data_IF_928530860565
#
_entry.id   IF_928530860565
#
_cell.length_a   1.000
_cell.length_b   1.000
_cell.length_c   1.000
_cell.angle_alpha   90.00
_cell.angle_beta   90.00
_cell.angle_gamma   90.00
#
_symmetry.space_group_name_H-M   'P 1'
#
loop_
_entity.id
_entity.type
_entity.pdbx_description
1 polymer ?
#
# COMPACT_ATOMS: atom_id res chain seq x y z
N UNK A 1 14.20 10.54 -2.69
CA UNK A 1 13.04 9.95 -1.66
C UNK A 1 14.45 8.33 -0.80
N UNK A 2 14.34 8.65 0.66
CA UNK A 2 14.96 7.86 1.23
C UNK A 2 13.97 6.32 1.52
N UNK A 3 14.08 5.44 1.07
CA UNK A 3 13.23 4.47 1.43
C UNK A 3 13.22 3.87 2.82
N UNK A 4 12.41 4.22 3.69
CA UNK A 4 12.77 3.89 4.97
C UNK A 4 11.57 2.60 5.00
N UNK A 5 12.55 1.55 5.43
CA UNK A 5 12.77 0.00 6.26
C UNK A 5 11.56 0.12 7.34
N UNK A 6 10.69 -0.60 7.30
CA UNK A 6 10.33 -0.47 8.95
C UNK A 6 9.19 -1.78 8.84
N UNK A 7 10.16 -2.72 9.18
CA UNK A 7 9.16 -3.86 10.49
C UNK A 7 7.74 -2.70 11.08
N UNK A 8 6.97 -2.76 10.56
CA UNK A 8 5.38 -2.97 10.53
C UNK A 8 4.63 -2.57 11.79
N UNK A 9 4.17 -2.40 13.23
CA UNK A 9 2.95 -2.96 14.09
C UNK A 9 1.99 -2.09 13.97
N UNK A 10 1.00 -2.92 13.35
CA UNK A 10 -0.40 -2.50 13.43
C UNK A 10 -1.36 -3.09 13.92
N UNK A 11 -2.42 -2.77 14.52
CA UNK A 11 -3.80 -2.80 15.08
C UNK A 11 -5.10 -2.54 13.90
N UNK A 12 -5.55 -3.93 14.40
CA UNK A 12 -7.02 -3.83 13.11
C UNK A 12 -7.70 -4.71 14.07
N UNK A 13 -9.01 -3.32 15.02
CA UNK A 13 -9.70 -4.49 15.55
C UNK A 13 -9.44 -4.98 16.92
N UNK A 14 -9.27 -5.83 16.92
CA UNK A 14 -8.72 -6.34 18.70
C UNK A 14 -7.74 -7.22 17.97
N UNK A 15 -7.25 -6.99 16.90
CA UNK A 15 -5.85 -7.73 16.65
C UNK A 15 -4.76 -6.99 16.38
N UNK A 16 -3.39 -7.71 16.56
CA UNK A 16 -2.69 -6.90 16.59
C UNK A 16 -1.33 -7.57 15.32
N UNK A 17 -0.71 -6.76 14.54
CA UNK A 17 0.35 -7.51 13.33
C UNK A 17 1.58 -7.11 13.21
N UNK A 18 2.02 -7.42 12.86
CA UNK A 18 3.67 -6.80 13.00
C UNK A 18 4.34 -7.84 11.84
N UNK A 19 5.61 -7.55 11.10
CA UNK A 19 6.97 -7.72 10.37
C UNK A 19 8.00 -7.15 10.68
N UNK A 20 9.10 -8.06 10.77
CA UNK A 20 9.91 -7.69 10.79
C UNK A 20 10.75 -6.67 9.80
N UNK A 21 11.37 -5.65 9.95
CA UNK A 21 12.14 -5.33 8.77
C UNK A 21 12.82 -6.07 8.05
N UNK A 22 13.13 -6.93 8.00
CA UNK A 22 13.88 -8.08 6.85
C UNK A 22 13.18 -8.72 6.53
N UNK A 23 11.56 -8.93 6.81
CA UNK A 23 10.83 -9.98 6.19
C UNK A 23 9.60 -9.61 5.61
N UNK A 24 9.08 -10.42 4.81
CA UNK A 24 8.04 -9.98 3.75
C UNK A 24 6.94 -10.81 4.49
N UNK A 25 6.62 -11.88 5.53
CA UNK A 25 5.77 -12.34 6.45
C UNK A 25 5.44 -11.30 7.35
N UNK A 26 4.13 -11.23 8.01
CA UNK A 26 3.51 -10.24 8.97
C UNK A 26 2.56 -11.46 9.87
N UNK A 27 3.17 -10.95 10.87
CA UNK A 27 2.67 -12.12 12.07
C UNK A 27 1.49 -11.58 12.76
N UNK A 28 0.10 -12.44 12.99
CA UNK A 28 -0.35 -11.51 14.32
C UNK A 28 0.19 -12.24 15.87
N UNK A 29 0.25 -10.98 16.44
CA UNK A 29 0.02 -11.57 18.08
C UNK A 29 -1.09 -11.85 18.78
N UNK A 30 -1.06 -13.28 18.66
CA UNK A 30 -2.26 -13.83 20.10
C UNK A 30 -1.91 -13.39 21.51
N UNK A 31 -2.93 -13.42 22.18
CA UNK A 31 -2.89 -13.12 23.69
C UNK A 31 -2.13 -14.41 24.51
N UNK A 32 -1.78 -15.40 24.21
CA UNK A 32 -1.68 -16.44 24.64
C UNK A 32 0.26 -16.71 24.41
N UNK A 33 0.78 -15.33 24.23
CA UNK A 33 2.36 -15.29 23.91
C UNK A 33 2.85 -15.83 22.39
N UNK A 34 2.26 -16.50 21.85
CA UNK A 34 2.92 -16.80 20.54
C UNK A 34 2.34 -16.02 19.22
N UNK A 35 2.82 -15.60 18.49
CA UNK A 35 3.11 -14.87 17.24
C UNK A 35 2.65 -16.11 16.33
N UNK A 36 1.98 -15.35 15.32
CA UNK A 36 1.86 -16.83 14.08
C UNK A 36 1.81 -16.12 13.11
N UNK A 37 2.93 -16.86 11.65
CA UNK A 37 2.76 -16.22 10.58
C UNK A 37 1.20 -16.19 10.29
N UNK A 38 0.99 -14.93 9.17
CA UNK A 38 -0.91 -14.95 8.56
C UNK A 38 -0.67 -14.56 7.56
N UNK A 39 0.20 -13.66 7.14
CA UNK A 39 0.28 -13.22 5.37
C UNK A 39 1.93 -13.29 5.03
N UNK A 40 2.07 -13.66 4.12
CA UNK A 40 3.51 -13.63 3.71
C UNK A 40 3.23 -13.16 1.88
N UNK A 41 3.88 -12.13 1.73
CA UNK A 41 4.44 -11.36 0.66
C UNK A 41 5.48 -12.08 -0.27
N UNK A 42 5.47 -12.86 -1.43
CA UNK A 42 5.81 -13.53 -2.17
C UNK A 42 5.63 -13.36 -3.63
N UNK A 43 6.84 -13.54 -4.16
CA UNK A 43 6.63 -13.75 -5.89
C UNK A 43 8.08 -13.85 -6.18
N UNK A 44 8.06 -13.29 -7.89
CA UNK A 44 9.68 -13.96 -8.45
C UNK A 44 10.21 -12.42 -8.17
N UNK A 45 11.34 -13.20 -7.75
CA UNK A 45 12.98 -12.53 -7.19
C UNK A 45 12.93 -11.93 -5.75
N UNK A 46 11.71 -12.13 -5.26
CA UNK A 46 11.47 -12.00 -3.44
C UNK A 46 12.61 -12.34 -2.73
N UNK A 47 12.47 -11.76 -1.52
CA UNK A 47 13.44 -12.05 -0.67
C UNK A 47 13.04 -13.02 -0.06
N UNK A 48 13.90 -14.15 0.41
CA UNK A 48 13.43 -15.44 1.05
C UNK A 48 13.61 -15.60 2.19
N UNK A 49 12.82 -15.85 2.69
CA UNK A 49 12.50 -15.93 4.21
C UNK A 49 13.52 -16.64 5.54
N UNK A 50 13.87 -17.83 4.45
CA UNK A 50 14.71 -18.41 5.65
C UNK A 50 16.57 -17.91 5.45
N UNK A 51 16.38 -16.89 4.87
CA UNK A 51 17.77 -16.12 5.14
C UNK A 51 17.36 -14.80 5.86
N UNK A 52 17.56 -14.68 7.27
CA UNK A 52 17.67 -13.89 8.35
C UNK A 52 18.36 -13.10 8.69
N UNK A 53 18.75 -12.00 7.92
CA UNK A 53 20.08 -10.92 7.90
C UNK A 53 19.16 -10.04 9.09
N UNK A 54 20.54 -9.35 9.75
CA UNK A 54 20.09 -7.83 10.30
C UNK A 54 19.84 -7.19 9.21
N UNK A 55 19.36 -6.06 9.42
CA UNK A 55 18.88 -4.63 8.72
C UNK A 55 19.73 -4.26 8.08
N UNK A 56 21.06 -3.93 8.61
CA UNK A 56 21.99 -3.19 7.68
C UNK A 56 22.63 -4.20 6.32
N UNK A 57 22.73 -5.98 6.99
CA UNK A 57 23.12 -6.46 5.79
C UNK A 57 21.94 -6.55 4.79
N UNK A 58 20.80 -6.74 5.46
CA UNK A 58 19.54 -7.06 4.42
C UNK A 58 19.34 -6.02 3.42
N UNK A 59 19.39 -4.51 3.93
CA UNK A 59 19.74 -3.34 2.98
C UNK A 59 20.78 -3.69 2.04
N UNK A 60 22.38 -3.66 2.72
CA UNK A 60 23.63 -3.71 1.59
C UNK A 60 22.95 -5.21 0.54
N UNK A 61 22.29 -6.03 1.25
CA UNK A 61 22.51 -6.89 0.38
C UNK A 61 21.33 -7.60 -0.83
N UNK A 62 20.35 -6.58 -0.38
CA UNK A 62 18.96 -6.50 -1.27
C UNK A 62 19.08 -5.57 -1.78
N UNK A 63 19.98 -4.36 -1.76
CA UNK A 63 20.64 -3.36 -2.78
C UNK A 63 21.15 -4.12 -4.03
N UNK A 64 21.98 -5.01 -3.62
CA UNK A 64 23.09 -5.52 -4.40
C UNK A 64 22.62 -6.67 -5.25
N UNK A 65 21.06 -7.48 -4.96
CA UNK A 65 20.59 -8.88 -5.44
C UNK A 65 19.59 -7.95 -6.13
N UNK A 66 19.18 -6.98 -6.13
CA UNK A 66 18.13 -6.20 -6.91
C UNK A 66 16.63 -7.44 -6.44
N UNK A 67 16.48 -7.30 -5.02
CA UNK A 67 15.47 -7.88 -4.43
C UNK A 67 14.20 -7.48 -3.97
N UNK A 68 13.11 -8.05 -4.58
CA UNK A 68 12.02 -7.35 -4.28
C UNK A 68 11.31 -7.76 -2.85
N UNK A 69 10.50 -7.18 -1.74
CA UNK A 69 10.54 -7.13 -1.17
C UNK A 69 9.39 -6.23 -0.08
N UNK A 70 8.35 -6.80 0.94
CA UNK A 70 7.57 -5.96 1.39
C UNK A 70 8.27 -4.35 2.13
N UNK A 71 7.96 -3.47 1.77
CA UNK A 71 8.14 -2.08 2.21
C UNK A 71 7.06 -2.00 3.72
N UNK A 72 5.61 -2.01 3.41
CA UNK A 72 5.22 -1.52 4.45
C UNK A 72 3.45 -2.04 3.84
N UNK A 73 2.49 -2.04 4.84
CA UNK A 73 1.47 -2.28 4.71
C UNK A 73 0.49 -1.70 5.50
N UNK A 74 -1.18 -1.79 5.57
CA UNK A 74 -1.96 -2.01 5.84
C UNK A 74 -3.28 -2.28 6.02
N UNK A 75 -3.65 -3.13 6.91
CA UNK A 75 -4.36 -4.23 7.32
C UNK A 75 -5.80 -3.60 7.69
N UNK A 76 -6.98 -3.81 6.70
CA UNK A 76 -8.30 -3.69 7.47
C UNK A 76 -8.81 -5.03 7.70
N UNK A 77 -10.43 -5.52 8.33
CA UNK A 77 -10.65 -7.00 8.26
C UNK A 77 -11.07 -7.49 6.34
N UNK A 78 -11.81 -6.67 5.77
CA UNK A 78 -12.12 -6.50 4.54
C UNK A 78 -11.17 -6.22 3.41
N UNK A 79 -10.09 -5.52 3.64
CA UNK A 79 -8.88 -4.92 2.19
C UNK A 79 -7.61 -4.82 3.05
N UNK A 80 -6.89 -5.25 1.97
CA UNK A 80 -5.35 -4.75 2.78
C UNK A 80 -4.61 -4.14 1.59
N UNK A 81 -3.74 -3.10 2.11
CA UNK A 81 -3.26 -2.63 1.39
C UNK A 81 -1.30 -2.51 1.11
N UNK A 82 -0.52 -3.56 -0.01
CA UNK A 82 0.58 -3.52 0.45
C UNK A 82 1.61 -3.27 -0.19
N UNK A 83 2.69 -2.82 0.51
CA UNK A 83 3.56 -1.44 -0.61
C UNK A 83 5.00 -2.69 -1.00
N UNK A 84 5.43 -2.50 -1.91
CA UNK A 84 6.40 -3.65 -2.15
C UNK A 84 7.56 -3.13 -3.04
N UNK A 85 9.00 -2.92 -2.35
CA UNK A 85 9.96 -2.58 -3.65
C UNK A 85 10.35 -3.72 -4.63
N UNK A 86 9.75 -3.75 -5.60
CA UNK A 86 10.55 -4.27 -6.77
C UNK A 86 11.06 -4.15 -7.62
N UNK A 87 12.45 -4.62 -7.49
CA UNK A 87 13.61 -4.21 -7.90
C UNK A 87 13.93 -3.05 -7.70
N UNK A 88 13.80 -2.16 -8.61
CA UNK A 88 14.03 -0.40 -8.36
C UNK A 88 13.05 0.82 -8.05
N UNK A 89 11.77 0.02 -7.60
CA UNK A 89 10.25 1.09 -8.04
C UNK A 89 9.64 0.36 -6.57
N UNK A 90 8.64 1.35 -5.84
CA UNK A 90 7.52 0.65 -5.02
C UNK A 90 6.21 0.46 -6.32
N UNK A 91 5.45 -0.57 -5.85
CA UNK A 91 4.59 -0.96 -6.37
C UNK A 91 3.23 -1.45 -5.27
N UNK A 92 2.17 -0.60 -5.51
CA UNK A 92 1.39 -1.06 -4.27
C UNK A 92 0.03 -1.93 -4.93
N UNK A 93 -0.67 -2.37 -3.68
CA UNK A 93 -0.98 -3.90 -3.90
C UNK A 93 -2.72 -3.97 -3.07
N UNK A 94 -3.45 -3.69 -3.77
CA UNK A 94 -5.05 -4.16 -2.94
C UNK A 94 -4.70 -5.77 -3.15
N UNK A 95 -5.52 -6.40 -1.46
CA UNK A 95 -5.91 -7.15 -1.45
C UNK A 95 -7.08 -7.64 -0.99
N UNK A 96 -7.94 -8.89 -1.23
CA UNK A 96 -9.37 -8.59 -0.57
C UNK A 96 -9.30 -10.16 -0.35
N UNK A 97 -9.00 -10.35 1.47
CA UNK A 97 -8.63 -11.52 2.07
C UNK A 97 -9.48 -12.42 1.93
N UNK A 98 -11.30 -12.54 1.59
CA UNK A 98 -11.97 -13.15 1.78
C UNK A 98 -12.17 -13.79 0.51
N UNK A 99 -12.13 -13.20 -0.80
CA UNK A 99 -12.20 -13.38 -2.38
C UNK A 99 -10.25 -14.05 -2.49
N UNK A 100 -9.44 -13.66 -2.04
CA UNK A 100 -8.18 -14.33 -2.86
C UNK A 100 -7.36 -13.51 -3.47
N UNK A 101 -8.96 -12.41 -4.10
CA UNK A 101 -7.91 -11.04 -4.97
C UNK A 101 -7.39 -10.11 -4.82
N UNK A 102 -6.06 -9.77 -5.90
CA UNK A 102 -5.24 -8.91 -5.64
C UNK A 102 -5.18 -8.14 -7.03
N UNK A 103 -5.00 -6.83 -6.77
CA UNK A 103 -5.07 -5.82 -7.66
C UNK A 103 -4.21 -4.61 -7.26
N UNK A 104 -3.07 -4.76 -8.29
CA UNK A 104 -2.40 -3.70 -8.41
C UNK A 104 -3.05 -2.22 -9.61
N UNK A 105 -2.03 -1.04 -9.73
CA UNK A 105 -2.56 0.27 -10.69
C UNK A 105 -3.01 -0.25 -11.43
N UNK A 106 -2.24 -1.16 -12.44
CA UNK A 106 -3.02 -1.65 -13.85
C UNK A 106 -4.19 -2.15 -13.56
N UNK A 107 -4.75 -3.06 -12.87
CA UNK A 107 -6.08 -3.56 -12.69
C UNK A 107 -7.46 -2.30 -12.72
N UNK A 108 -7.21 -1.20 -12.05
CA UNK A 108 -7.54 -0.02 -12.21
C UNK A 108 -7.77 0.74 -12.81
N UNK A 109 -6.80 1.02 -13.77
CA UNK A 109 -7.22 1.76 -14.63
C UNK A 109 -7.89 1.88 -15.88
N UNK A 110 -8.76 2.79 -16.04
CA UNK A 110 -8.30 4.26 -15.67
C UNK A 110 -8.65 5.16 -14.73
N UNK A 111 -9.05 4.75 -13.62
CA UNK A 111 -9.48 5.57 -12.55
C UNK A 111 -8.33 6.06 -11.87
N UNK A 112 -8.64 7.75 -11.92
CA UNK A 112 -7.84 9.05 -11.21
C UNK A 112 -6.95 7.97 -9.89
N UNK A 113 -7.94 7.82 -9.00
CA UNK A 113 -7.51 7.60 -7.53
C UNK A 113 -6.69 6.10 -7.59
N UNK A 114 -6.63 5.78 -8.85
CA UNK A 114 -5.69 4.18 -9.03
C UNK A 114 -4.05 4.57 -9.22
N UNK A 115 -3.64 5.78 -8.99
CA UNK A 115 -2.11 6.13 -8.44
C UNK A 115 -2.05 6.22 -7.19
N UNK A 116 -2.80 6.39 -6.74
CA UNK A 116 -2.80 6.39 -5.28
C UNK A 116 -2.19 5.56 -4.45
N UNK A 117 -2.87 4.10 -4.97
CA UNK A 117 -2.35 3.07 -4.43
C UNK A 117 -0.82 2.84 -4.58
N UNK A 118 0.29 3.38 -5.16
CA UNK A 118 1.16 4.04 -5.44
C UNK A 118 2.11 4.44 -4.36
N UNK A 119 1.19 4.95 -3.37
CA UNK A 119 1.58 5.52 -2.19
C UNK A 119 1.30 5.27 -1.15
N UNK A 120 1.90 4.92 0.03
CA UNK A 120 1.82 4.56 1.58
C UNK A 120 0.55 5.41 1.45
N UNK A 121 -0.53 4.89 2.79
CA UNK A 121 -1.57 6.25 3.30
C UNK A 121 -0.40 7.32 4.10
N UNK A 122 -1.42 8.02 4.02
CA UNK A 122 -0.46 9.20 5.40
C UNK A 122 -0.81 8.95 6.51
N UNK A 123 -2.11 8.86 6.98
CA UNK A 123 -2.84 8.53 8.73
C UNK A 123 -2.58 6.92 8.63
N UNK A 124 -2.88 5.95 7.73
CA UNK A 124 -3.38 5.10 7.74
C UNK A 124 -4.39 4.10 7.25
N UNK A 125 -5.53 3.87 8.13
CA UNK A 125 -6.34 2.94 7.75
C UNK A 125 -7.84 3.47 8.96
N UNK A 126 -8.74 3.17 8.60
CA UNK A 126 -10.30 2.93 9.50
C UNK A 126 -10.45 1.49 9.72
N UNK A 127 -11.66 1.29 10.80
CA UNK A 127 -11.72 0.06 11.39
C UNK A 127 -12.97 -0.49 9.98
N UNK A 128 -13.68 0.50 9.54
CA UNK A 128 -14.73 0.47 8.07
C UNK A 128 -14.20 0.35 7.19
N UNK A 129 -12.91 -0.02 7.16
CA UNK A 129 -12.28 -0.40 5.89
C UNK A 129 -11.73 0.70 4.89
N UNK A 130 -11.62 1.70 5.11
CA UNK A 130 -11.37 2.96 4.46
C UNK A 130 -10.19 3.67 4.57
N UNK A 131 -9.05 3.94 3.53
CA UNK A 131 -7.49 4.03 3.86
C UNK A 131 -7.62 5.80 3.54
N UNK A 132 -6.63 6.44 4.24
CA UNK A 132 -6.31 7.88 4.08
C UNK A 132 -5.11 8.50 3.26
N UNK A 133 -5.46 9.09 1.82
CA UNK A 133 -4.52 9.68 0.97
C UNK A 133 -4.31 10.78 1.36
N UNK A 134 -3.05 11.48 1.01
CA UNK A 134 -2.92 12.98 0.54
C UNK A 134 -3.24 13.07 -0.62
N UNK A 135 -3.97 14.01 -0.90
CA UNK A 135 -3.93 14.71 -2.33
C UNK A 135 -2.96 15.83 -2.33
N UNK A 136 -1.83 15.34 -3.06
CA UNK A 136 -1.00 16.39 -3.46
C UNK A 136 -0.87 16.92 -4.86
N UNK A 137 -0.17 17.90 -4.89
CA UNK A 137 0.58 18.64 -6.33
C UNK A 137 1.09 17.38 -7.11
N UNK A 138 1.80 17.08 -6.22
CA UNK A 138 2.86 15.95 -7.06
C UNK A 138 1.78 14.35 -7.65
N UNK A 139 0.38 14.08 -7.03
CA UNK A 139 -0.16 13.53 -7.62
C UNK A 139 -1.00 13.78 -8.41
N UNK A 140 -1.19 15.06 -8.21
CA UNK A 140 -1.79 16.15 -9.64
C UNK A 140 -1.46 15.75 -10.93
N UNK A 141 -0.18 16.39 -10.73
CA UNK A 141 0.56 16.06 -11.83
C UNK A 141 0.60 15.09 -12.72
N UNK A 142 0.86 13.85 -11.68
CA UNK A 142 0.49 12.48 -12.54
C UNK A 142 -0.64 12.34 -12.97
N UNK A 143 -1.86 12.75 -12.61
CA UNK A 143 -2.77 12.19 -13.30
C UNK A 143 -3.29 13.29 -14.32
N UNK A 144 -2.74 14.16 -14.18
CA UNK A 144 -3.00 15.51 -15.50
C UNK A 144 -1.64 14.56 -16.24
N UNK A 145 -0.49 14.44 -16.61
CA UNK A 145 0.36 13.69 -17.53
C UNK A 145 -0.38 12.27 -17.91
N UNK A 146 -1.36 11.61 -17.76
CA UNK A 146 -2.07 10.69 -17.77
C UNK A 146 -3.47 11.19 -18.83
N UNK A 147 -3.23 11.44 -20.27
CA UNK A 147 -4.69 12.58 -20.76
C UNK A 147 -6.02 11.34 -20.55
N UNK A 148 -5.87 9.67 -20.13
CA UNK A 148 -7.00 9.07 -20.64
C UNK A 148 -7.55 9.35 -18.95
N UNK A 149 -6.64 9.38 -17.85
CA UNK A 149 -7.49 9.67 -16.65
C UNK A 149 -7.62 11.10 -16.22
N UNK A 150 -7.06 11.75 -16.70
CA UNK A 150 -7.13 13.76 -16.66
C UNK A 150 -8.85 13.76 -17.41
N UNK A 151 -9.52 12.98 -18.06
CA UNK A 151 -11.06 13.36 -18.28
C UNK A 151 -11.98 12.76 -18.00
N UNK A 152 -11.18 11.76 -16.88
CA UNK A 152 -12.51 11.51 -16.28
C UNK A 152 -12.91 12.06 -14.34
N UNK A 153 -11.47 12.78 -14.45
CA UNK A 153 -11.07 13.24 -13.01
C UNK A 153 -12.46 14.43 -12.53
N UNK A 154 -13.45 15.17 -12.88
CA UNK A 154 -14.30 15.96 -12.62
C UNK A 154 -15.42 14.73 -12.22
N UNK A 155 -15.86 13.89 -12.78
CA UNK A 155 -16.58 12.74 -11.81
C UNK A 155 -16.54 12.23 -10.80
N UNK A 156 -15.24 12.02 -10.10
CA UNK A 156 -14.49 11.39 -8.98
C UNK A 156 -14.43 12.66 -7.86
N UNK A 157 -14.07 14.10 -8.12
CA UNK A 157 -13.65 15.61 -7.23
C UNK A 157 -14.47 16.23 -8.21
N UNK A 158 -14.44 16.78 -6.70
CA UNK A 158 -15.54 18.41 -7.23
C UNK A 158 -14.64 19.15 -7.93
N UNK A 159 -14.36 19.87 -8.72
CA UNK A 159 -13.68 21.11 -8.89
C UNK A 159 -12.85 22.11 -8.31
N UNK A 160 -13.69 22.01 -7.14
CA UNK A 160 -12.72 23.08 -6.02
C UNK A 160 -12.15 22.32 -5.16
N UNK A 161 -12.50 20.81 -5.21
CA UNK A 161 -11.14 20.16 -4.01
C UNK A 161 -10.19 20.11 -5.37
N UNK A 162 -10.59 19.84 -6.88
CA UNK A 162 -9.53 19.60 -7.72
C UNK A 162 -8.98 20.99 -7.47
N UNK A 163 -8.82 22.16 -7.21
CA UNK A 163 -8.43 23.39 -7.59
C UNK A 163 -7.32 23.71 -6.11
N UNK A 164 -8.05 23.16 -4.92
CA UNK A 164 -7.41 23.50 -3.88
C UNK A 164 -6.00 22.53 -3.34
N UNK A 165 -5.94 21.37 -4.51
CA UNK A 165 -4.58 20.74 -4.62
C UNK A 165 -3.51 21.29 -4.39
N UNK A 166 -3.61 22.57 -5.40
CA UNK A 166 -2.31 23.16 -5.08
C UNK A 166 -2.02 24.62 -4.22
N UNK A 167 -3.12 24.22 -3.69
CA UNK A 167 -2.58 25.41 -2.17
C UNK A 167 -2.03 24.16 -1.45
N UNK A 168 -0.46 24.51 -1.00
CA UNK A 168 0.94 23.91 -0.62
C UNK A 168 0.25 23.70 1.07
N UNK A 169 -0.25 24.66 1.58
CA UNK A 169 -1.00 24.86 3.08
C UNK A 169 -1.82 24.01 3.45
N UNK A 170 -2.83 23.72 2.38
CA UNK A 170 -3.88 22.93 3.12
C UNK A 170 -4.04 21.55 2.60
N UNK A 171 -3.41 20.34 2.68
CA UNK A 171 -3.41 19.22 2.44
C UNK A 171 -4.52 18.36 2.69
N UNK A 172 -5.16 17.99 1.35
CA UNK A 172 -6.65 17.23 1.22
C UNK A 172 -6.20 15.89 1.76
N UNK A 173 -6.77 15.36 2.51
CA UNK A 173 -6.82 14.04 3.20
C UNK A 173 -8.40 13.54 2.71
N UNK A 174 -8.11 12.29 1.88
CA UNK A 174 -9.24 11.51 0.93
C UNK A 174 -9.49 10.02 1.77
N UNK A 175 -10.51 10.22 1.98
CA UNK A 175 -10.67 8.54 2.67
C UNK A 175 -11.56 8.10 1.84
N UNK A 176 -10.58 6.88 1.42
CA UNK A 176 -11.09 5.89 -0.38
C UNK A 176 -11.36 4.52 0.41
N UNK A 177 -12.26 3.81 0.33
CA UNK A 177 -12.56 2.34 0.20
C UNK A 177 -12.40 1.59 -0.95
N UNK A 178 -12.14 0.32 -0.91
CA UNK A 178 -11.88 -0.32 -2.26
C UNK A 178 -13.02 -1.62 -2.49
N UNK A 179 -13.63 -1.56 -3.23
CA UNK A 179 -14.83 -2.87 -3.59
C UNK A 179 -14.08 -3.73 -4.37
N UNK A 180 -13.98 -5.29 -4.29
CA UNK A 180 -13.95 -6.42 -4.82
C UNK A 180 -15.14 -6.27 -6.23
N UNK A 181 -14.64 -5.79 -7.15
CA UNK A 181 -15.18 -6.15 -8.68
C UNK A 181 -15.31 -7.19 -9.03
N UNK A 182 -14.92 -8.42 -8.59
CA UNK A 182 -15.23 -9.95 -8.76
C UNK A 182 -16.23 -10.53 -8.16
N UNK A 183 -16.97 -10.02 -7.11
CA UNK A 183 -17.29 -10.62 -6.62
C UNK A 183 -18.80 -10.18 -7.22
N UNK A 184 -19.10 -9.28 -7.69
CA UNK A 184 -20.18 -8.53 -8.51
C UNK A 184 -20.75 -8.69 -9.86
N UNK A 185 -19.84 -10.33 -10.28
CA UNK A 185 -20.11 -11.15 -11.34
C UNK A 185 -20.59 -12.26 -11.00
#
# INVERSE_FOLDING_TARGET
>A
MSITFSGKLKNCGSRLYYNYPTSSLIYEISSLQKSRPVIQVTGEGFWPEDQRLDLQAFLAEGQRLNLSHLVTYEITPGVSLFYCLLKNHIEGFVWFPESGHLYSKKNLQPHPLASLINYPPAVGCTDDGGFFFVLSPEWKEQVISNEQVGKVVPHYLSQELWDAIDEENKPILAKIWFKDIAKDK
#
